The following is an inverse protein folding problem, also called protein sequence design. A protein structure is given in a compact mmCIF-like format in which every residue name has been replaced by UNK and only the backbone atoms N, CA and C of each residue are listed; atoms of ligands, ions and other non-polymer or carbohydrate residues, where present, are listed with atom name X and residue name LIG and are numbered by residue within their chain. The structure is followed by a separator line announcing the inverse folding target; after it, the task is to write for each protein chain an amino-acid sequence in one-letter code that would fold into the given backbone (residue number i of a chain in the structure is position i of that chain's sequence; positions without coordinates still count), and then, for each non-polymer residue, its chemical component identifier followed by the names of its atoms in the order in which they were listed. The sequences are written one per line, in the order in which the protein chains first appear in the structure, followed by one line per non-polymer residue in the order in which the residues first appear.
data_IF_285043791658
#
_entry.id   IF_285043791658
#
_cell.length_a   1.000
_cell.length_b   1.000
_cell.length_c   1.000
_cell.angle_alpha   90.00
_cell.angle_beta   90.00
_cell.angle_gamma   90.00
#
_symmetry.space_group_name_H-M   'P 1'
#
loop_
_entity.id
_entity.type
_entity.pdbx_description
1 polymer ?
#
# COMPACT_ATOMS: atom_id res chain seq x y z
N UNK A 1 -45.52 30.58 12.65
CA UNK A 1 -44.15 29.40 11.77
C UNK A 1 -43.42 29.96 10.85
N UNK A 2 -42.09 30.10 10.74
CA UNK A 2 -41.05 30.40 9.36
C UNK A 2 -41.51 31.46 8.27
N UNK A 3 -40.49 32.34 7.94
CA UNK A 3 -38.81 31.82 8.33
C UNK A 3 -38.23 33.14 7.18
N UNK A 4 -37.46 33.11 7.17
CA UNK A 4 -36.20 33.53 6.02
C UNK A 4 -35.14 34.73 6.84
N UNK A 5 -34.20 33.51 7.72
CA UNK A 5 -32.69 34.29 8.01
C UNK A 5 -32.11 34.68 6.72
N UNK A 6 -31.74 35.84 6.33
CA UNK A 6 -30.14 36.24 5.64
C UNK A 6 -28.92 36.25 6.33
N UNK A 7 -29.10 35.14 5.60
CA UNK A 7 -27.43 34.85 5.65
C UNK A 7 -26.59 36.29 4.93
N UNK A 8 -25.85 36.87 5.99
CA UNK A 8 -24.71 37.65 5.74
C UNK A 8 -23.83 37.20 5.31
N UNK A 9 -22.96 36.70 3.67
CA UNK A 9 -21.70 36.64 3.90
C UNK A 9 -21.10 38.30 3.85
N UNK A 10 -20.62 37.78 5.14
CA UNK A 10 -18.93 38.93 5.69
C UNK A 10 -18.21 38.53 4.08
N UNK A 11 -18.37 39.46 3.45
CA UNK A 11 -17.25 40.38 2.55
C UNK A 11 -15.40 40.12 3.23
N UNK A 12 -14.85 39.21 2.64
CA UNK A 12 -13.46 39.65 3.59
C UNK A 12 -12.59 41.03 3.05
N UNK A 13 -12.12 41.50 3.58
CA UNK A 13 -11.43 42.99 3.52
C UNK A 13 -10.41 43.18 2.84
N UNK A 14 -10.25 42.33 2.01
CA UNK A 14 -8.59 42.11 1.24
C UNK A 14 -9.51 42.31 -0.27
N UNK A 15 -11.15 42.28 -0.55
CA UNK A 15 -11.30 41.94 -2.12
C UNK A 15 -11.69 43.25 -2.46
N UNK A 16 -11.40 44.74 -1.68
CA UNK A 16 -11.85 46.44 -2.47
C UNK A 16 -10.99 46.38 -3.02
N UNK A 17 -9.30 46.29 -3.07
CA UNK A 17 -7.88 47.27 -3.65
C UNK A 17 -6.89 46.04 -3.96
N UNK A 18 -7.22 45.09 -4.66
CA UNK A 18 -6.61 44.00 -5.11
C UNK A 18 -6.24 44.03 -6.73
N UNK A 19 -5.18 44.98 -7.33
CA UNK A 19 -5.40 44.71 -8.88
C UNK A 19 -4.50 43.14 -9.62
N UNK A 20 -5.48 42.83 -9.81
CA UNK A 20 -4.87 41.03 -10.83
C UNK A 20 -3.56 41.33 -11.45
N UNK A 21 -3.13 42.69 -11.82
CA UNK A 21 -1.92 42.69 -12.78
C UNK A 21 -1.03 42.54 -11.59
N UNK A 22 -1.24 43.56 -10.53
CA UNK A 22 -0.23 43.51 -9.35
C UNK A 22 -0.09 41.87 -8.53
N UNK A 23 -0.90 41.43 -8.71
CA UNK A 23 -0.80 39.95 -7.68
C UNK A 23 -0.62 39.35 -8.43
N UNK A 24 -0.33 39.04 -9.68
CA UNK A 24 0.41 38.24 -10.91
C UNK A 24 1.60 38.04 -10.82
N UNK A 25 2.10 39.55 -10.62
CA UNK A 25 3.55 39.98 -10.87
C UNK A 25 3.70 39.46 -9.49
N UNK A 26 3.35 39.74 -8.48
CA UNK A 26 4.20 39.31 -7.05
C UNK A 26 4.22 37.65 -6.85
N UNK A 27 3.04 36.79 -7.96
CA UNK A 27 3.30 35.62 -8.04
C UNK A 27 4.85 35.09 -8.74
N UNK A 28 5.01 36.22 -9.65
CA UNK A 28 6.21 35.61 -10.32
C UNK A 28 5.05 35.06 -11.91
N UNK A 29 4.06 35.66 -11.93
CA UNK A 29 3.20 35.32 -13.19
C UNK A 29 2.30 35.83 -13.93
N UNK A 30 2.90 37.63 -13.58
CA UNK A 30 2.93 38.40 -14.83
C UNK A 30 2.30 38.13 -16.16
N UNK A 31 2.98 37.31 -16.50
CA UNK A 31 2.77 37.13 -17.98
C UNK A 31 0.96 36.45 -18.11
N UNK A 32 0.29 35.84 -17.84
CA UNK A 32 -0.78 35.50 -17.50
C UNK A 32 -1.82 36.71 -17.17
N UNK A 33 -1.47 37.75 -17.17
CA UNK A 33 -2.21 39.26 -16.75
C UNK A 33 -3.33 39.48 -17.45
N UNK A 34 -2.81 39.15 -19.07
CA UNK A 34 -3.93 39.15 -20.70
C UNK A 34 -4.83 38.18 -20.79
N UNK A 35 -4.23 36.79 -20.43
CA UNK A 35 -5.02 35.98 -20.45
C UNK A 35 -6.65 36.37 -19.52
N UNK A 36 -5.88 36.97 -17.69
CA UNK A 36 -7.31 37.25 -16.99
C UNK A 36 -7.98 38.17 -17.31
N UNK A 37 -7.48 39.42 -18.01
CA UNK A 37 -8.09 40.22 -18.74
C UNK A 37 -9.10 39.97 -20.02
N UNK A 38 -8.76 39.05 -20.77
CA UNK A 38 -8.88 38.69 -21.89
C UNK A 38 -10.20 37.65 -21.66
N UNK A 39 -10.27 37.64 -20.24
CA UNK A 39 -11.69 36.87 -19.92
C UNK A 39 -12.59 36.69 -18.93
N UNK A 40 -12.07 38.46 -18.81
CA UNK A 40 -12.80 39.66 -17.68
C UNK A 40 -13.39 39.00 -16.36
N UNK A 41 -11.82 38.37 -15.82
CA UNK A 41 -11.98 37.67 -14.49
C UNK A 41 -11.50 38.77 -13.43
N UNK A 42 -12.30 38.92 -12.69
CA UNK A 42 -12.28 39.77 -11.75
C UNK A 42 -11.56 39.40 -10.08
N UNK A 43 -10.95 40.26 -9.28
CA UNK A 43 -10.76 40.00 -8.06
C UNK A 43 -11.72 39.04 -7.24
N UNK A 44 -13.25 39.26 -7.12
CA UNK A 44 -14.04 38.98 -6.92
C UNK A 44 -14.76 37.48 -6.99
N UNK A 45 -13.89 36.89 -8.43
CA UNK A 45 -14.10 35.24 -8.93
C UNK A 45 -12.65 34.62 -8.62
N UNK A 46 -11.87 35.28 -7.72
CA UNK A 46 -10.54 34.45 -7.70
C UNK A 46 -10.65 33.34 -6.79
N UNK A 47 -11.23 33.70 -5.62
CA UNK A 47 -12.38 32.09 -4.95
C UNK A 47 -12.85 31.16 -5.47
N UNK A 48 -13.15 31.19 -6.36
CA UNK A 48 -14.25 30.58 -7.28
C UNK A 48 -13.18 29.50 -8.59
N UNK A 49 -12.24 30.11 -8.84
CA UNK A 49 -11.36 29.54 -10.08
C UNK A 49 -10.83 28.21 -9.16
N UNK A 50 -11.31 27.18 -10.26
CA UNK A 50 -11.01 25.58 -10.40
C UNK A 50 -9.49 25.06 -10.82
N UNK A 51 -8.70 24.44 -11.01
CA UNK A 51 -7.74 24.06 -11.47
C UNK A 51 -8.26 23.23 -12.92
N UNK A 52 -9.65 23.33 -13.44
CA UNK A 52 -10.35 23.30 -14.75
C UNK A 52 -10.59 24.54 -15.79
N UNK A 53 -10.66 25.85 -14.58
CA UNK A 53 -10.81 26.90 -15.48
C UNK A 53 -9.33 27.41 -15.58
N UNK A 54 -8.59 27.78 -14.93
CA UNK A 54 -7.39 27.68 -14.94
C UNK A 54 -6.66 27.01 -16.05
N UNK A 55 -6.96 25.86 -16.54
CA UNK A 55 -6.81 24.93 -18.04
C UNK A 55 -7.10 26.13 -19.12
N UNK A 56 -8.43 26.02 -19.13
CA UNK A 56 -9.27 26.97 -20.17
C UNK A 56 -8.95 28.30 -20.40
N UNK A 57 -8.20 29.25 -18.79
CA UNK A 57 -7.19 30.27 -19.42
C UNK A 57 -5.82 30.07 -19.53
N UNK A 58 -5.69 29.38 -20.34
CA UNK A 58 -4.54 28.38 -20.92
C UNK A 58 -3.29 28.19 -20.48
N UNK A 59 -3.26 28.33 -18.94
CA UNK A 59 -2.62 27.42 -18.15
C UNK A 59 -2.24 26.63 -18.39
N UNK A 60 -0.92 25.65 -19.02
CA UNK A 60 -0.87 24.41 -19.41
C UNK A 60 0.48 23.92 -18.10
N UNK A 61 0.97 25.08 -17.14
CA UNK A 61 2.05 24.74 -16.44
C UNK A 61 1.17 24.07 -15.27
N UNK A 62 1.50 22.96 -14.62
CA UNK A 62 0.85 22.57 -13.37
C UNK A 62 1.03 23.65 -12.20
N UNK A 63 2.24 23.38 -12.10
CA UNK A 63 3.14 24.58 -11.06
C UNK A 63 2.33 25.83 -11.31
N UNK A 64 2.12 26.73 -12.17
CA UNK A 64 1.58 28.06 -11.78
C UNK A 64 0.21 27.58 -11.92
N UNK A 65 -0.64 26.53 -11.87
CA UNK A 65 -1.86 26.46 -11.56
C UNK A 65 -1.96 26.12 -10.18
N UNK A 66 -1.20 25.41 -9.40
CA UNK A 66 -1.03 25.07 -8.08
C UNK A 66 -0.69 26.16 -7.37
N UNK A 67 0.39 27.16 -7.78
CA UNK A 67 1.11 28.21 -6.91
C UNK A 67 -0.76 29.57 -7.18
N UNK A 68 -1.63 29.83 -8.63
CA UNK A 68 -2.39 30.27 -8.61
C UNK A 68 -3.47 29.88 -7.13
N UNK A 69 -3.92 28.58 -7.48
CA UNK A 69 -4.83 28.20 -6.72
C UNK A 69 -4.36 28.53 -4.48
N UNK A 70 -2.96 27.90 -4.45
CA UNK A 70 -2.73 28.21 -3.22
C UNK A 70 -2.89 29.60 -2.74
N UNK A 71 -2.14 30.72 -4.19
CA UNK A 71 -2.52 32.21 -3.57
C UNK A 71 -3.66 32.68 -2.86
N UNK A 72 -5.10 31.80 -3.99
CA UNK A 72 -6.37 32.25 -3.42
C UNK A 72 -6.98 31.69 -2.35
N UNK A 73 -6.56 30.98 -2.06
CA UNK A 73 -6.96 29.94 -0.87
C UNK A 73 -5.92 30.61 0.48
N UNK A 74 -5.03 32.04 0.49
CA UNK A 74 -4.54 32.75 1.45
C UNK A 74 -3.36 32.34 1.77
N UNK A 75 -3.22 31.16 1.06
CA UNK A 75 -1.66 30.81 1.88
C UNK A 75 -0.61 31.10 1.30
N UNK A 76 -0.50 32.25 1.51
CA UNK A 76 1.06 32.99 0.99
C UNK A 76 2.18 32.34 1.35
N UNK A 77 3.02 31.57 1.42
CA UNK A 77 4.01 31.34 1.78
C UNK A 77 4.76 32.38 1.20
N UNK A 78 5.18 33.62 2.00
CA UNK A 78 6.59 34.64 1.23
C UNK A 78 7.64 33.64 1.11
N UNK A 79 8.14 34.25 0.21
CA UNK A 79 9.47 33.79 0.29
C UNK A 79 10.44 34.68 0.97
N UNK A 80 11.55 34.20 1.10
CA UNK A 80 12.66 34.75 2.21
C UNK A 80 13.24 35.98 2.04
N UNK A 81 13.10 36.89 2.62
CA UNK A 81 14.16 37.73 2.80
C UNK A 81 14.87 38.27 3.78
N UNK A 82 16.23 38.06 3.57
CA UNK A 82 17.48 37.91 4.67
C UNK A 82 17.44 39.26 5.40
N UNK A 83 17.13 38.88 6.75
CA UNK A 83 18.31 39.53 7.28
C UNK A 83 18.40 39.36 9.15
N UNK A 84 19.43 39.08 9.80
CA UNK A 84 18.41 38.57 11.09
C UNK A 84 18.76 39.75 12.31
N UNK A 85 17.52 39.67 12.90
CA UNK A 85 17.95 39.93 14.25
C UNK A 85 16.87 38.96 15.72
N UNK A 86 17.67 39.43 16.38
CA UNK A 86 17.83 38.46 17.98
C UNK A 86 16.89 39.21 19.14
N UNK A 87 15.69 38.33 19.39
CA UNK A 87 14.97 38.68 20.54
C UNK A 87 14.29 37.16 21.04
N UNK A 88 14.35 36.53 22.25
CA UNK A 88 13.57 35.77 22.78
C UNK A 88 12.25 35.90 23.15
N UNK A 89 10.88 35.55 22.42
CA UNK A 89 9.97 35.78 23.20
C UNK A 89 9.03 34.36 23.34
N UNK A 90 9.06 33.95 24.37
CA UNK A 90 8.36 33.20 24.84
C UNK A 90 7.06 32.67 24.38
N UNK A 91 6.07 31.81 24.05
CA UNK A 91 4.82 31.56 23.54
C UNK A 91 4.32 30.57 23.42
N UNK A 92 3.03 30.03 23.95
CA UNK A 92 3.00 28.58 24.26
C UNK A 92 2.78 27.84 22.62
N UNK A 93 3.06 26.55 22.53
CA UNK A 93 2.63 25.94 21.11
C UNK A 93 1.57 26.54 20.77
N UNK A 94 1.05 26.87 19.28
CA UNK A 94 0.20 26.63 18.71
C UNK A 94 -0.31 25.01 18.33
N UNK A 95 -0.96 24.83 18.13
CA UNK A 95 -1.46 23.54 17.20
C UNK A 95 -0.97 23.06 16.26
N UNK A 96 0.42 22.31 15.88
CA UNK A 96 1.21 22.16 15.00
C UNK A 96 0.20 21.45 13.28
N UNK A 97 0.29 23.00 12.42
CA UNK A 97 0.09 22.12 10.93
C UNK A 97 0.39 20.83 10.74
N UNK A 98 -0.32 20.13 9.91
CA UNK A 98 -0.42 18.96 10.09
C UNK A 98 0.48 18.57 9.03
N UNK A 99 1.92 18.13 9.88
CA UNK A 99 3.26 18.14 9.62
C UNK A 99 3.51 16.76 8.45
N UNK A 100 3.43 17.00 7.27
CA UNK A 100 3.86 15.60 6.61
C UNK A 100 4.96 14.90 6.56
N UNK A 101 4.75 13.59 7.36
CA UNK A 101 6.04 12.83 8.13
C UNK A 101 6.32 12.61 6.76
N UNK A 102 7.38 12.35 6.41
CA UNK A 102 8.79 11.94 5.24
C UNK A 102 8.90 10.33 5.71
N UNK A 103 7.94 9.56 5.37
CA UNK A 103 8.32 8.17 5.77
C UNK A 103 8.58 6.90 4.58
N UNK A 104 8.98 5.83 5.08
CA UNK A 104 9.75 4.89 3.80
C UNK A 104 8.41 3.81 4.40
N UNK A 105 7.54 3.56 2.93
CA UNK A 105 6.54 2.61 2.87
C UNK A 105 7.17 1.99 1.61
N UNK A 106 6.02 0.75 1.61
CA UNK A 106 6.31 -0.29 0.53
C UNK A 106 4.23 0.10 -0.19
N UNK A 107 4.75 -0.08 -0.97
CA UNK A 107 2.86 -0.07 -1.92
C UNK A 107 2.60 -1.20 -2.58
N UNK A 108 1.89 -1.71 -2.67
CA UNK A 108 1.40 -2.92 -3.26
C UNK A 108 -0.13 -2.42 -4.07
N UNK A 109 0.05 -2.45 -5.74
CA UNK A 109 -0.87 -2.69 -6.13
C UNK A 109 -1.38 -3.78 -7.01
N UNK A 110 -2.70 -4.16 -6.58
CA UNK A 110 -3.11 -5.46 -6.93
C UNK A 110 -4.64 -5.66 -8.07
N UNK A 111 -4.48 -6.14 -9.16
CA UNK A 111 -5.44 -5.45 -10.54
C UNK A 111 -5.95 -6.85 -11.32
N UNK A 112 -6.89 -6.84 -11.76
CA UNK A 112 -7.78 -8.24 -11.83
C UNK A 112 -7.34 -8.55 -13.17
N UNK A 113 -7.04 -9.63 -13.71
CA UNK A 113 -5.90 -9.81 -15.32
C UNK A 113 -7.47 -9.75 -16.04
N UNK A 114 -7.38 -9.36 -17.31
CA UNK A 114 -8.92 -8.97 -17.73
C UNK A 114 -10.44 -8.88 -17.56
N UNK A 115 -9.95 -7.79 -16.59
CA UNK A 115 -11.54 -7.56 -16.64
C UNK A 115 -12.19 -6.57 -17.19
N UNK A 116 -11.57 -5.87 -18.20
CA UNK A 116 -11.83 -5.13 -19.16
C UNK A 116 -12.85 -6.45 -20.22
N UNK A 117 -12.56 -7.79 -20.51
CA UNK A 117 -12.96 -8.28 -20.84
C UNK A 117 -14.48 -9.30 -20.63
N UNK A 118 -13.83 -9.11 -19.34
CA UNK A 118 -15.21 -9.93 -18.34
C UNK A 118 -16.42 -8.96 -18.29
N UNK A 119 -15.96 -7.29 -17.94
CA UNK A 119 -16.89 -6.35 -17.94
C UNK A 119 -18.11 -5.88 -19.29
N UNK A 120 -17.44 -6.81 -20.70
CA UNK A 120 -18.01 -6.69 -21.90
C UNK A 120 -19.29 -7.83 -21.49
N UNK A 121 -18.74 -8.82 -21.01
CA UNK A 121 -19.35 -10.48 -21.24
C UNK A 121 -20.12 -10.55 -19.81
N UNK A 122 -20.40 -9.96 -18.88
CA UNK A 122 -21.35 -10.13 -17.84
C UNK A 122 -21.95 -9.30 -17.38
N UNK A 123 -22.87 -9.47 -16.85
CA UNK A 123 -24.48 -8.50 -16.24
C UNK A 123 -23.44 -7.63 -15.59
N UNK A 124 -24.26 -6.25 -15.06
CA UNK A 124 -23.67 -5.28 -14.55
C UNK A 124 -23.63 -6.19 -12.82
N UNK A 125 -24.43 -6.74 -12.54
CA UNK A 125 -24.85 -7.10 -10.70
C UNK A 125 -23.75 -8.14 -10.67
N UNK A 126 -23.54 -9.28 -11.61
CA UNK A 126 -22.87 -10.32 -11.74
C UNK A 126 -20.73 -9.84 -11.63
N UNK A 127 -20.70 -8.92 -12.47
CA UNK A 127 -19.56 -7.76 -12.53
C UNK A 127 -19.41 -7.50 -11.31
N UNK A 128 -20.45 -6.57 -10.29
CA UNK A 128 -20.58 -6.46 -9.03
C UNK A 128 -19.84 -6.90 -8.14
N UNK A 129 -20.50 -8.53 -8.20
CA UNK A 129 -20.55 -9.15 -6.77
C UNK A 129 -19.18 -10.20 -6.98
N UNK A 130 -18.10 -10.11 -8.31
CA UNK A 130 -16.98 -10.37 -8.49
C UNK A 130 -16.28 -9.35 -8.22
N UNK A 131 -16.14 -8.26 -8.73
CA UNK A 131 -15.42 -7.49 -8.50
C UNK A 131 -15.23 -7.07 -6.55
N UNK A 132 -16.77 -7.42 -5.79
CA UNK A 132 -16.80 -7.34 -4.55
C UNK A 132 -16.08 -8.50 -3.51
N UNK A 133 -15.89 -9.49 -4.09
CA UNK A 133 -15.36 -11.05 -3.75
C UNK A 133 -14.12 -10.92 -3.52
N UNK A 134 -13.67 -10.44 -4.92
CA UNK A 134 -12.20 -9.78 -5.22
C UNK A 134 -11.83 -8.91 -4.33
N UNK A 135 -12.52 -7.92 -4.17
CA UNK A 135 -11.81 -6.44 -3.58
C UNK A 135 -11.72 -6.94 -1.98
N UNK A 136 -13.25 -7.97 -1.61
CA UNK A 136 -13.13 -8.00 -0.29
C UNK A 136 -11.54 -9.75 0.41
N UNK A 137 -11.19 -10.14 -0.90
CA UNK A 137 -10.28 -10.93 -0.76
C UNK A 137 -8.89 -10.52 -0.58
N UNK A 138 -8.81 -9.70 -1.46
CA UNK A 138 -7.37 -9.14 -1.55
C UNK A 138 -7.04 -8.24 0.01
N UNK A 139 -8.44 -7.70 0.19
CA UNK A 139 -8.22 -6.67 1.40
C UNK A 139 -8.14 -7.39 2.43
N UNK A 140 -8.82 -8.35 2.69
CA UNK A 140 -8.49 -9.75 4.09
C UNK A 140 -7.20 -10.14 3.47
N UNK A 141 -6.40 -10.31 2.89
CA UNK A 141 -4.89 -10.81 2.84
C UNK A 141 -3.91 -9.71 2.97
N UNK A 142 -4.64 -8.87 2.93
CA UNK A 142 -3.19 -7.54 2.80
C UNK A 142 -3.28 -6.69 4.34
N UNK A 143 -4.51 -6.65 4.93
CA UNK A 143 -4.73 -6.39 6.76
C UNK A 143 -4.56 -7.42 7.32
N UNK A 144 -4.30 -8.73 6.70
CA UNK A 144 -3.83 -9.96 7.60
C UNK A 144 -2.44 -9.98 7.74
N UNK A 145 -1.82 -9.48 6.87
CA UNK A 145 -0.19 -9.03 5.99
C UNK A 145 0.18 -7.56 7.38
N UNK A 146 -0.72 -6.83 8.21
CA UNK A 146 -1.01 -5.29 8.96
C UNK A 146 -0.43 -4.76 7.82
N UNK A 147 -0.68 -4.63 6.11
CA UNK A 147 -0.79 -3.45 5.63
C UNK A 147 -2.03 -2.64 5.60
N UNK A 148 -2.05 -1.32 5.26
CA UNK A 148 -3.29 -0.65 4.81
C UNK A 148 -3.92 -0.30 3.63
N UNK A 149 -5.25 -0.32 3.49
CA UNK A 149 -6.01 -0.33 2.30
C UNK A 149 -5.92 1.29 2.00
N UNK A 150 -5.55 1.98 1.12
CA UNK A 150 -5.33 3.04 0.50
C UNK A 150 -6.52 3.12 0.08
N UNK A 151 -6.75 2.79 -1.25
CA UNK A 151 -8.00 3.11 -2.40
C UNK A 151 -8.48 1.89 -3.11
N UNK A 152 -9.79 1.52 -4.00
CA UNK A 152 -10.26 0.54 -4.58
C UNK A 152 -9.85 1.99 -6.04
N UNK A 153 -9.65 1.32 -7.27
CA UNK A 153 -9.48 2.22 -8.37
C UNK A 153 -10.04 1.15 -9.73
N UNK A 154 -11.64 1.06 -9.84
CA UNK A 154 -12.59 0.11 -10.35
C UNK A 154 -12.05 -1.32 -9.48
N UNK A 155 -11.32 -2.13 -10.77
CA UNK A 155 -10.87 -3.46 -9.90
C UNK A 155 -9.38 -3.67 -9.56
N UNK A 156 -8.66 -2.38 -9.51
CA UNK A 156 -7.57 -2.23 -8.73
C UNK A 156 -7.37 -2.34 -7.38
N UNK A 157 -6.92 -2.70 -6.59
CA UNK A 157 -6.13 -2.25 -4.90
C UNK A 157 -5.18 -1.95 -4.64
N UNK A 158 -5.03 -0.35 -4.27
CA UNK A 158 -4.10 0.09 -3.46
C UNK A 158 -3.72 -0.12 -2.04
N UNK A 159 -2.66 -0.92 -1.83
CA UNK A 159 -2.77 -1.28 -0.10
C UNK A 159 -1.16 -0.65 -0.13
N UNK A 160 -0.83 -0.15 1.02
CA UNK A 160 0.31 0.38 1.45
C UNK A 160 1.09 -0.06 3.25
N UNK A 161 1.75 -0.53 2.81
CA UNK A 161 2.70 -1.11 4.32
C UNK A 161 3.58 -0.22 5.04
N UNK A 162 4.01 0.36 6.17
CA UNK A 162 4.62 1.29 6.16
C UNK A 162 3.78 2.23 6.83
N UNK A 163 2.56 2.34 6.42
CA UNK A 163 1.35 3.78 7.20
C UNK A 163 -0.11 2.75 7.79
N UNK A 164 -0.16 3.60 8.65
CA UNK A 164 0.40 4.70 9.65
C UNK A 164 1.50 4.39 10.59
N UNK A 165 1.80 2.85 10.45
CA UNK A 165 3.20 1.96 11.32
C UNK A 165 4.17 1.64 10.78
N UNK A 166 5.55 1.85 10.91
CA UNK A 166 6.75 1.19 9.82
C UNK A 166 6.64 -0.01 10.75
N UNK A 167 7.44 -0.74 9.93
CA UNK A 167 8.14 -1.79 10.64
C UNK A 167 9.42 -2.08 9.11
N UNK A 168 10.50 -2.63 9.55
CA UNK A 168 11.70 -3.03 8.61
C UNK A 168 11.70 -4.21 7.86
N UNK A 169 10.34 -5.02 8.21
CA UNK A 169 9.62 -5.96 7.24
C UNK A 169 8.69 -5.94 6.54
N UNK A 170 8.36 -4.87 6.31
CA UNK A 170 7.11 -4.24 5.36
C UNK A 170 7.25 -4.27 3.84
N UNK A 171 8.36 -4.56 3.19
CA UNK A 171 8.51 -5.43 2.06
C UNK A 171 8.59 -6.46 1.94
N UNK A 172 8.58 -7.49 2.81
CA UNK A 172 8.42 -9.22 3.00
C UNK A 172 7.07 -9.19 3.14
N UNK A 173 6.28 -8.32 3.86
CA UNK A 173 4.70 -8.43 3.95
C UNK A 173 3.92 -8.13 2.92
N UNK A 174 4.62 -7.34 2.07
CA UNK A 174 4.19 -7.10 0.58
C UNK A 174 4.30 -8.13 -0.28
N UNK A 175 5.08 -8.75 -0.15
CA UNK A 175 5.80 -9.68 -1.07
C UNK A 175 4.92 -11.14 -0.56
N UNK A 176 4.74 -11.10 0.79
CA UNK A 176 3.84 -12.26 1.08
C UNK A 176 2.95 -12.45 0.89
N UNK A 177 1.90 -11.00 1.13
CA UNK A 177 0.37 -10.74 0.75
C UNK A 177 0.52 -10.85 -0.73
N UNK A 178 1.34 -10.56 -1.89
CA UNK A 178 1.12 -11.11 -3.17
C UNK A 178 1.09 -12.36 -3.45
N UNK A 179 2.03 -13.25 -2.59
CA UNK A 179 1.75 -14.57 -3.45
C UNK A 179 0.47 -15.44 -2.79
N UNK A 180 0.00 -15.01 -1.33
CA UNK A 180 -0.96 -16.02 -0.95
C UNK A 180 -2.11 -14.97 -2.12
N UNK A 181 -2.54 -13.52 -2.40
CA UNK A 181 -3.42 -13.27 -3.09
C UNK A 181 -3.14 -13.83 -4.70
N UNK A 182 -2.37 -14.63 -5.11
CA UNK A 182 -2.31 -15.27 -6.17
C UNK A 182 -2.78 -16.75 -6.14
N UNK A 183 -2.80 -17.20 -4.94
CA UNK A 183 -2.86 -18.41 -4.58
C UNK A 183 -4.11 -18.74 -4.27
N UNK A 184 -4.84 -17.74 -3.46
CA UNK A 184 -6.55 -17.30 -3.01
C UNK A 184 -7.30 -17.12 -4.21
N UNK A 185 -6.81 -16.29 -4.82
CA UNK A 185 -7.30 -16.06 -6.44
C UNK A 185 -7.65 -17.31 -7.29
N UNK A 186 -6.72 -18.03 -6.88
CA UNK A 186 -6.50 -19.57 -8.20
C UNK A 186 -7.87 -20.43 -7.16
N UNK A 187 -7.87 -20.52 -6.41
CA UNK A 187 -8.71 -20.83 -5.61
C UNK A 187 -10.57 -20.17 -5.29
N UNK A 188 -10.92 -19.33 -6.38
CA UNK A 188 -11.40 -18.26 -6.36
C UNK A 188 -12.54 -18.66 -7.35
N UNK A 189 -11.89 -18.69 -8.00
CA UNK A 189 -12.26 -19.53 -9.41
C UNK A 189 -13.51 -20.44 -9.88
N UNK A 190 -14.27 -20.31 -10.34
CA UNK A 190 -15.29 -21.80 -10.64
C UNK A 190 -14.97 -22.65 -11.33
N UNK A 191 -15.06 -24.45 -11.31
CA UNK A 191 -14.04 -25.27 -11.49
C UNK A 191 -14.29 -25.42 -13.20
N UNK A 192 -15.65 -24.92 -13.65
CA UNK A 192 -15.47 -24.61 -15.03
C UNK A 192 -15.45 -23.60 -15.83
N UNK A 193 -14.96 -22.58 -15.30
CA UNK A 193 -14.29 -21.29 -15.92
C UNK A 193 -12.78 -21.28 -15.69
N UNK A 194 -12.18 -20.20 -16.35
CA UNK A 194 -10.63 -19.60 -16.52
C UNK A 194 -10.77 -19.53 -14.86
N UNK A 195 -9.07 -20.36 -14.24
CA UNK A 195 -8.86 -19.21 -12.97
C UNK A 195 -8.74 -17.89 -12.90
N UNK A 196 -9.41 -16.90 -12.09
CA UNK A 196 -8.85 -15.78 -11.99
C UNK A 196 -7.72 -15.53 -11.47
N UNK A 197 -6.94 -14.35 -12.49
CA UNK A 197 -5.43 -14.05 -11.99
C UNK A 197 -5.71 -12.08 -12.12
N UNK A 198 -4.39 -12.12 -10.88
CA UNK A 198 -4.12 -10.78 -10.92
C UNK A 198 -2.90 -10.86 -11.62
N UNK A 199 -2.52 -9.34 -11.53
CA UNK A 199 -1.14 -8.98 -12.16
C UNK A 199 -0.70 -7.79 -10.38
N UNK A 200 0.44 -7.79 -10.09
CA UNK A 200 0.74 -7.15 -8.85
C UNK A 200 2.18 -6.62 -9.15
N UNK A 201 1.92 -5.51 -8.80
CA UNK A 201 3.35 -4.52 -8.95
C UNK A 201 3.53 -4.00 -7.17
N UNK A 202 4.60 -3.64 -6.62
CA UNK A 202 5.21 -3.71 -5.54
C UNK A 202 6.40 -2.80 -5.54
N UNK A 203 6.27 -1.51 -5.22
CA UNK A 203 7.50 -0.67 -4.88
C UNK A 203 7.53 0.17 -3.48
N UNK A 204 8.84 0.27 -3.17
CA UNK A 204 9.18 0.98 -2.05
C UNK A 204 9.87 2.18 -2.08
N UNK A 205 9.87 3.02 -1.53
CA UNK A 205 10.40 4.13 -1.41
C UNK A 205 9.50 5.49 -0.51
N UNK A 206 10.61 6.76 -0.13
CA UNK A 206 9.99 7.59 0.61
C UNK A 206 9.01 8.40 0.28
N UNK A 207 7.57 8.65 0.89
CA UNK A 207 6.46 9.20 1.04
C UNK A 207 6.15 10.11 1.70
N UNK A 208 5.58 10.97 1.46
CA UNK A 208 4.82 12.43 2.38
C UNK A 208 3.59 12.24 2.76
N UNK A 209 3.66 11.07 4.40
CA UNK A 209 2.37 11.00 4.64
C UNK A 209 1.83 11.73 5.35
N UNK A 210 0.37 12.51 5.23
CA UNK A 210 -0.38 13.52 5.17
C UNK A 210 -2.22 13.24 5.84
N UNK A 211 -2.49 13.78 6.26
CA UNK A 211 -3.78 13.57 6.78
C UNK A 211 -4.17 14.74 5.70
N UNK A 212 -4.60 14.62 4.39
CA UNK A 212 -5.58 15.36 3.74
C UNK A 212 -6.79 15.77 4.32
N UNK A 213 -6.99 16.52 5.52
CA UNK A 213 -8.73 16.86 5.87
C UNK A 213 -9.51 17.35 5.07
N UNK A 214 -10.13 16.61 4.05
CA UNK A 214 -11.70 17.24 3.42
C UNK A 214 -12.28 16.82 4.15
N UNK A 215 -13.40 17.38 4.99
CA UNK A 215 -14.08 17.90 5.48
C UNK A 215 -15.47 16.68 6.31
N UNK A 216 -15.02 15.54 5.22
CA UNK A 216 -15.92 14.22 5.40
C UNK A 216 -15.19 12.77 5.32
N UNK A 217 -14.31 12.50 4.85
CA UNK A 217 -13.50 11.67 4.82
C UNK A 217 -12.02 11.65 5.61
N UNK A 218 -11.51 11.02 6.50
CA UNK A 218 -10.08 10.62 6.52
C UNK A 218 -9.26 10.16 5.75
N UNK A 219 -8.85 10.59 4.31
CA UNK A 219 -8.58 9.62 3.58
C UNK A 219 -6.71 10.35 3.20
N UNK A 220 -6.04 9.42 4.03
CA UNK A 220 -4.42 9.16 4.12
C UNK A 220 -4.24 9.28 2.49
N UNK A 221 -3.51 9.99 2.17
CA UNK A 221 -3.25 9.93 0.57
C UNK A 221 -1.22 9.84 0.89
N UNK A 222 -0.68 8.75 0.36
CA UNK A 222 0.66 8.64 -0.06
C UNK A 222 0.93 9.28 -1.25
N UNK A 223 1.62 10.63 -1.03
CA UNK A 223 2.35 11.29 -2.64
C UNK A 223 4.11 10.22 -2.57
N UNK A 224 4.47 9.76 -3.73
CA UNK A 224 5.61 10.18 -3.69
C UNK A 224 6.07 8.99 -5.16
N UNK A 225 7.31 8.88 -5.56
CA UNK A 225 7.69 8.16 -7.16
C UNK A 225 7.18 7.00 -6.88
N UNK A 226 7.55 6.22 -5.44
CA UNK A 226 7.25 4.83 -5.56
C UNK A 226 5.84 5.00 -5.69
N UNK A 227 4.91 5.55 -5.79
CA UNK A 227 3.01 5.48 -6.07
C UNK A 227 2.82 4.99 -7.45
N UNK A 228 3.89 6.14 -8.12
CA UNK A 228 3.78 5.89 -9.74
C UNK A 228 4.21 4.81 -10.06
N UNK A 229 5.63 4.25 -9.82
CA UNK A 229 6.38 3.45 -10.23
C UNK A 229 5.46 1.99 -9.95
N UNK A 230 5.35 1.85 -8.72
CA UNK A 230 4.39 0.75 -8.68
C UNK A 230 2.95 0.44 -9.11
N UNK A 231 2.14 1.59 -9.84
CA UNK A 231 0.87 1.70 -10.51
C UNK A 231 1.44 1.39 -11.98
N UNK A 232 2.89 1.20 -12.07
CA UNK A 232 3.55 0.96 -13.44
C UNK A 232 4.06 -0.20 -13.65
N UNK A 233 4.75 -0.68 -12.71
CA UNK A 233 4.92 -2.21 -12.32
C UNK A 233 3.80 -3.33 -12.44
N UNK A 234 2.66 -2.69 -12.11
CA UNK A 234 1.57 -3.82 -11.81
C UNK A 234 0.75 -3.42 -13.54
N UNK A 235 0.86 -2.40 -14.17
CA UNK A 235 0.43 -2.04 -15.91
C UNK A 235 1.54 -3.09 -16.45
N UNK A 236 2.44 -3.53 -16.53
CA UNK A 236 3.88 -4.34 -16.87
C UNK A 236 3.63 -5.72 -16.51
N UNK A 237 3.07 -6.19 -15.38
CA UNK A 237 3.04 -7.34 -15.19
C UNK A 237 2.28 -8.12 -16.15
N UNK A 238 2.56 -9.55 -16.19
CA UNK A 238 2.01 -10.65 -16.66
C UNK A 238 0.77 -10.94 -16.14
N UNK A 239 -0.47 -11.88 -16.89
CA UNK A 239 -1.19 -12.09 -15.82
C UNK A 239 -0.73 -13.59 -14.41
N UNK A 240 -0.92 -13.57 -13.58
CA UNK A 240 -0.12 -13.93 -12.34
C UNK A 240 1.18 -13.76 -11.92
N UNK A 241 1.66 -12.33 -12.22
CA UNK A 241 2.57 -12.35 -12.28
C UNK A 241 2.82 -10.93 -10.88
N UNK A 242 4.16 -11.09 -10.29
CA UNK A 242 4.28 -9.89 -9.58
C UNK A 242 5.98 -9.10 -9.70
N UNK A 243 5.82 -8.23 -10.12
CA UNK A 243 6.89 -7.68 -10.40
C UNK A 243 7.15 -6.19 -9.02
N UNK A 244 8.56 -6.48 -9.13
CA UNK A 244 8.86 -5.42 -7.69
C UNK A 244 10.05 -4.26 -8.65
N UNK A 245 9.74 -3.58 -7.68
CA UNK A 245 10.97 -2.32 -8.02
C UNK A 245 12.37 -2.60 -7.19
N UNK A 246 13.38 -2.39 -7.97
CA UNK A 246 14.63 -2.41 -7.14
C UNK A 246 14.83 -2.27 -6.11
N UNK A 247 14.39 -1.14 -5.19
CA UNK A 247 14.74 -1.40 -3.93
C UNK A 247 14.06 -2.16 -3.19
N UNK A 248 12.79 -2.67 -3.48
CA UNK A 248 11.84 -3.84 -2.81
C UNK A 248 12.80 -4.95 -3.10
N UNK A 249 13.63 -5.49 -4.07
CA UNK A 249 14.27 -6.49 -4.44
C UNK A 249 15.44 -6.61 -3.27
N UNK A 250 16.27 -5.09 -3.24
CA UNK A 250 17.35 -5.44 -2.45
C UNK A 250 17.45 -5.07 -1.14
N UNK A 251 15.74 -4.65 -0.63
CA UNK A 251 15.62 -4.74 0.85
C UNK A 251 15.13 -6.30 1.16
N UNK A 252 14.70 -7.64 0.28
CA UNK A 252 14.55 -8.51 0.66
C UNK A 252 15.66 -9.92 -0.31
N UNK A 253 16.81 -8.93 -0.32
CA UNK A 253 17.80 -9.96 -0.76
C UNK A 253 17.94 -11.03 -0.10
N UNK A 254 18.18 -12.35 -0.32
CA UNK A 254 18.61 -13.48 0.46
C UNK A 254 16.65 -14.03 1.08
N UNK A 255 16.37 -13.54 1.21
CA UNK A 255 14.39 -13.40 1.70
C UNK A 255 13.54 -13.89 0.58
N UNK A 256 14.04 -13.59 -0.34
CA UNK A 256 12.92 -13.94 -2.13
C UNK A 256 13.69 -14.61 -3.11
N UNK A 257 13.11 -15.36 -3.68
CA UNK A 257 13.42 -16.00 -4.96
C UNK A 257 12.64 -15.28 -5.90
N UNK A 258 14.02 -14.34 -6.69
CA UNK A 258 13.67 -13.73 -7.57
C UNK A 258 14.17 -13.51 -9.36
N UNK A 259 13.51 -13.53 -10.18
CA UNK A 259 14.38 -13.15 -11.63
C UNK A 259 14.47 -11.52 -12.02
N UNK A 260 15.52 -11.11 -12.66
CA UNK A 260 15.75 -9.90 -13.46
C UNK A 260 14.27 -9.88 -14.29
N UNK A 261 13.88 -9.03 -14.44
CA UNK A 261 12.99 -8.71 -15.39
C UNK A 261 13.38 -7.86 -16.18
N UNK A 262 14.86 -7.07 -16.37
CA UNK A 262 15.20 -6.40 -17.14
C UNK A 262 14.91 -4.85 -16.66
N UNK A 263 15.36 -3.83 -16.99
CA UNK A 263 15.36 -2.34 -17.40
C UNK A 263 14.27 -2.47 -18.11
N UNK A 264 13.10 -1.05 -17.31
CA UNK A 264 11.60 -0.95 -17.91
C UNK A 264 11.71 0.79 -18.20
N UNK A 265 11.00 0.94 -19.63
CA UNK A 265 10.89 2.65 -19.51
C UNK A 265 9.43 2.26 -19.03
N UNK A 266 9.47 3.32 -18.35
CA UNK A 266 7.70 3.91 -17.78
C UNK A 266 7.57 5.06 -18.24
N UNK A 267 6.34 5.41 -19.09
CA UNK A 267 5.95 7.57 -19.11
C UNK A 267 5.99 8.15 -18.09
N UNK A 268 6.79 9.22 -17.89
CA UNK A 268 7.23 9.99 -16.66
C UNK A 268 7.87 9.66 -15.76
N UNK A 269 9.33 8.88 -15.85
CA UNK A 269 9.88 8.34 -15.47
C UNK A 269 10.89 8.16 -16.18
N UNK A 270 11.85 9.04 -15.95
CA UNK A 270 13.25 9.77 -16.98
C UNK A 270 14.44 8.42 -16.89
N UNK A 271 15.18 7.61 -16.12
CA UNK A 271 15.80 6.82 -16.10
C UNK A 271 14.96 5.42 -15.73
N UNK A 272 15.08 4.44 -16.96
CA UNK A 272 14.74 3.27 -16.58
C UNK A 272 14.83 2.21 -15.52
N UNK A 273 14.18 1.97 -14.54
CA UNK A 273 14.20 1.40 -13.60
C UNK A 273 14.83 -0.30 -13.91
N UNK A 274 15.44 -0.79 -13.00
CA UNK A 274 15.35 -2.14 -12.77
C UNK A 274 14.30 -3.30 -12.76
N UNK A 275 13.68 -4.00 -13.05
CA UNK A 275 12.67 -4.82 -12.60
C UNK A 275 12.76 -6.11 -12.14
N UNK A 276 12.70 -6.55 -11.46
CA UNK A 276 12.39 -7.94 -10.84
C UNK A 276 11.09 -8.45 -10.68
N UNK A 277 11.13 -9.74 -11.35
CA UNK A 277 9.72 -10.54 -11.08
C UNK A 277 9.91 -11.37 -9.94
N UNK A 278 8.95 -11.23 -8.77
CA UNK A 278 9.11 -12.33 -7.29
C UNK A 278 8.51 -13.97 -8.13
N UNK A 279 9.31 -14.81 -7.83
CA UNK A 279 9.26 -16.25 -7.89
C UNK A 279 8.38 -17.33 -6.57
N UNK A 280 8.81 -16.56 -5.57
CA UNK A 280 8.88 -17.11 -4.33
C UNK A 280 9.48 -16.43 -3.16
N UNK A 281 8.85 -16.76 -1.92
CA UNK A 281 9.46 -16.51 -0.95
C UNK A 281 10.36 -17.40 0.21
N UNK A 282 11.87 -17.30 -0.01
CA UNK A 282 13.43 -17.89 0.69
C UNK A 282 12.74 -18.68 2.43
N UNK A 283 12.27 -19.87 2.41
CA UNK A 283 12.36 -20.61 3.52
C UNK A 283 10.55 -20.86 3.65
N UNK A 284 9.96 -20.32 2.13
CA UNK A 284 8.36 -21.11 2.32
C UNK A 284 8.34 -22.20 0.82
N UNK A 285 8.39 -23.37 0.96
CA UNK A 285 8.14 -24.09 -0.36
C UNK A 285 9.10 -24.22 -1.72
N UNK A 286 9.89 -23.65 -1.58
CA UNK A 286 10.58 -24.03 -2.87
C UNK A 286 11.71 -24.72 -2.89
N UNK A 287 12.26 -25.52 -1.76
CA UNK A 287 12.82 -26.72 -1.50
C UNK A 287 12.19 -27.72 -1.23
N UNK A 288 11.27 -27.90 -2.04
CA UNK A 288 10.89 -29.47 -1.94
C UNK A 288 11.34 -30.46 -2.86
N UNK A 289 13.04 -30.26 -2.72
CA UNK A 289 13.79 -30.92 -3.63
C UNK A 289 15.27 -31.07 -3.16
N UNK A 290 15.87 -31.71 -2.55
CA UNK A 290 17.39 -32.36 -2.50
C UNK A 290 18.63 -31.65 -2.07
N UNK A 291 18.54 -30.97 -0.90
CA UNK A 291 19.72 -30.92 0.33
C UNK A 291 19.13 -31.96 0.95
N UNK A 292 20.03 -32.81 1.99
CA UNK A 292 20.20 -33.59 3.07
C UNK A 292 19.60 -32.63 4.57
N UNK A 293 19.23 -33.05 5.20
CA UNK A 293 19.13 -32.47 6.49
C UNK A 293 19.86 -32.88 7.61
N UNK A 294 21.33 -32.25 7.46
CA UNK A 294 22.34 -32.66 7.90
C UNK A 294 21.97 -32.08 9.50
N UNK A 295 22.04 -32.42 10.55
CA UNK A 295 22.18 -31.91 11.93
C UNK A 295 21.13 -32.07 12.88
N UNK A 296 20.94 -31.52 13.89
CA UNK A 296 19.86 -31.66 14.56
C UNK A 296 19.17 -32.87 15.25
N UNK A 297 19.81 -34.29 14.96
CA UNK A 297 19.26 -35.20 15.61
C UNK A 297 18.58 -34.99 16.77
N UNK A 298 18.88 -34.63 17.58
CA UNK A 298 18.31 -34.27 19.31
C UNK A 298 17.44 -33.88 18.80
N UNK A 299 16.78 -32.71 18.32
CA UNK A 299 15.40 -32.09 18.60
C UNK A 299 14.74 -33.21 17.71
N UNK A 300 14.87 -33.89 16.19
CA UNK A 300 14.20 -34.70 16.09
C UNK A 300 13.95 -36.13 16.75
N UNK A 301 14.78 -35.93 17.44
CA UNK A 301 14.80 -37.43 18.24
C UNK A 301 13.73 -37.52 19.95
N UNK A 302 14.14 -35.96 19.97
CA UNK A 302 13.04 -35.38 21.08
C UNK A 302 11.49 -35.37 20.70
N UNK A 303 11.42 -34.58 19.08
CA UNK A 303 10.15 -34.44 18.27
C UNK A 303 9.63 -35.97 18.38
N UNK A 304 10.10 -36.88 18.24
CA UNK A 304 9.63 -38.39 17.66
C UNK A 304 9.17 -38.86 19.25
N UNK A 305 10.06 -38.31 20.25
CA UNK A 305 9.52 -39.24 21.90
C UNK A 305 8.35 -38.40 22.44
N UNK A 306 7.97 -37.03 21.63
CA UNK A 306 6.48 -36.66 21.90
C UNK A 306 5.45 -36.89 20.99
N UNK A 307 5.86 -37.37 19.51
CA UNK A 307 4.98 -37.70 18.73
C UNK A 307 4.64 -39.84 19.39
N UNK A 308 5.23 -40.40 19.85
CA UNK A 308 5.21 -41.24 20.37
C UNK A 308 4.40 -41.28 21.61
N UNK A 309 4.64 -40.35 22.71
CA UNK A 309 3.66 -40.44 23.88
C UNK A 309 1.80 -39.46 23.49
N UNK A 310 2.05 -38.69 22.54
CA UNK A 310 0.76 -38.44 22.21
C UNK A 310 -0.05 -39.71 21.40
N UNK A 311 0.46 -40.39 20.91
CA UNK A 311 -0.27 -41.54 20.32
C UNK A 311 -0.66 -42.42 21.22
N UNK A 312 0.38 -42.76 22.38
CA UNK A 312 -0.39 -43.62 23.68
C UNK A 312 -1.08 -43.00 24.57
N UNK A 313 -1.23 -41.77 24.83
CA UNK A 313 -1.94 -41.25 25.61
C UNK A 313 -3.24 -40.17 24.65
N UNK A 314 -3.41 -40.44 23.45
CA UNK A 314 -4.63 -39.78 22.65
C UNK A 314 -4.64 -38.53 22.61
N UNK A 315 -3.64 -38.05 23.22
CA UNK A 315 -3.62 -36.15 23.64
C UNK A 315 -2.86 -35.54 22.82
N UNK A 316 -3.09 -34.39 22.10
CA UNK A 316 -2.34 -33.72 21.81
C UNK A 316 -1.24 -32.84 22.10
N UNK A 317 0.33 -32.32 21.37
CA UNK A 317 0.86 -31.55 22.31
C UNK A 317 1.11 -30.55 21.39
N UNK A 318 1.91 -29.26 22.08
CA UNK A 318 2.08 -27.85 21.60
C UNK A 318 3.74 -27.75 21.63
N UNK A 319 4.26 -27.71 20.30
CA UNK A 319 5.99 -27.62 20.60
C UNK A 319 6.25 -26.23 20.21
N UNK A 320 7.06 -25.86 20.66
CA UNK A 320 7.27 -24.40 20.53
C UNK A 320 8.74 -24.06 20.03
N UNK A 321 9.26 -23.65 18.89
CA UNK A 321 10.56 -23.41 18.23
C UNK A 321 11.01 -22.49 18.32
N UNK A 322 11.85 -21.76 19.25
CA UNK A 322 12.60 -20.42 19.14
C UNK A 322 14.13 -20.52 18.86
N UNK A 323 14.60 -19.90 18.07
CA UNK A 323 16.24 -19.63 17.82
C UNK A 323 16.31 -18.48 17.06
N UNK A 324 17.73 -18.12 16.78
CA UNK A 324 18.10 -17.14 15.78
C UNK A 324 17.47 -16.83 14.20
N UNK A 325 17.65 -15.90 13.59
CA UNK A 325 17.11 -15.76 12.69
C UNK A 325 18.29 -16.79 11.40
N UNK A 326 17.93 -17.49 10.32
CA UNK A 326 18.57 -18.07 9.36
C UNK A 326 18.76 -19.41 9.97
N UNK A 327 18.85 -19.80 11.21
CA UNK A 327 19.04 -20.71 11.94
C UNK A 327 18.74 -22.25 11.49
N UNK A 328 17.66 -22.30 10.25
CA UNK A 328 16.31 -23.47 10.21
C UNK A 328 15.34 -23.62 10.63
N UNK A 329 14.65 -22.87 11.48
CA UNK A 329 13.80 -23.15 12.23
C UNK A 329 12.75 -23.42 11.56
N UNK A 330 12.07 -22.78 10.48
CA UNK A 330 11.07 -23.31 9.40
C UNK A 330 11.60 -24.57 9.17
N UNK A 331 12.63 -24.81 8.50
CA UNK A 331 13.44 -26.17 8.11
C UNK A 331 12.61 -27.42 9.27
N UNK A 332 13.51 -26.98 11.05
CA UNK A 332 13.00 -28.13 11.69
C UNK A 332 11.20 -28.52 11.40
N UNK A 333 11.00 -27.84 11.75
CA UNK A 333 9.42 -27.15 11.50
C UNK A 333 8.85 -28.48 10.24
N UNK A 334 9.33 -27.98 9.30
CA UNK A 334 8.92 -28.82 8.06
C UNK A 334 9.30 -30.48 8.34
N UNK A 335 10.22 -31.01 8.75
CA UNK A 335 10.98 -32.11 9.08
C UNK A 335 9.83 -32.79 10.31
N UNK A 336 9.46 -32.17 11.43
CA UNK A 336 8.52 -32.39 12.16
C UNK A 336 7.32 -32.64 11.60
N UNK A 337 6.83 -32.04 11.00
CA UNK A 337 5.47 -31.72 9.42
C UNK A 337 5.37 -33.26 8.92
N UNK A 338 6.41 -33.42 8.05
CA UNK A 338 6.47 -34.42 7.23
C UNK A 338 6.77 -35.62 8.25
N UNK A 339 6.92 -35.81 9.90
CA UNK A 339 7.07 -36.93 9.82
C UNK A 339 5.57 -37.19 10.98
N UNK A 340 5.19 -36.46 11.27
CA UNK A 340 3.65 -36.31 12.00
C UNK A 340 2.68 -36.75 10.87
N UNK A 341 2.53 -35.99 9.52
CA UNK A 341 1.95 -36.48 9.01
C UNK A 341 2.50 -38.11 8.15
N UNK A 342 3.24 -38.68 8.19
CA UNK A 342 3.83 -39.81 7.70
C UNK A 342 2.65 -41.03 9.23
N UNK A 343 2.78 -40.59 10.12
CA UNK A 343 2.29 -40.68 11.11
C UNK A 343 0.75 -40.80 11.40
N UNK A 344 -0.02 -40.45 10.49
CA UNK A 344 -1.51 -39.79 10.78
C UNK A 344 -1.66 -38.69 11.53
N UNK A 345 -0.82 -37.70 12.20
CA UNK A 345 -1.50 -36.80 12.86
C UNK A 345 -1.96 -35.77 12.12
N UNK A 346 -3.01 -34.84 12.50
CA UNK A 346 -3.32 -33.50 12.36
C UNK A 346 -2.35 -32.63 13.20
N UNK A 347 -1.74 -32.08 11.87
CA UNK A 347 -1.01 -31.10 12.10
C UNK A 347 -1.32 -29.18 11.80
N UNK A 348 -1.45 -28.26 13.34
CA UNK A 348 -1.70 -27.04 13.18
C UNK A 348 -0.15 -26.30 13.49
N UNK A 349 -0.09 -24.79 12.80
CA UNK A 349 0.78 -24.33 12.73
C UNK A 349 0.31 -22.97 12.93
N UNK A 350 1.01 -22.29 13.37
CA UNK A 350 0.86 -20.83 13.57
C UNK A 350 2.46 -20.03 13.45
N UNK A 351 2.66 -18.76 13.08
CA UNK A 351 3.78 -18.26 12.88
C UNK A 351 3.67 -16.75 13.69
N UNK A 352 4.39 -16.80 14.57
CA UNK A 352 4.62 -15.14 15.33
C UNK A 352 5.89 -14.81 14.36
N UNK A 353 5.71 -13.61 13.92
CA UNK A 353 6.25 -12.43 13.12
C UNK A 353 6.16 -11.38 14.25
N UNK A 354 7.52 -10.48 14.27
CA UNK A 354 7.80 -9.78 15.35
C UNK A 354 6.42 -9.28 16.41
N UNK A 355 6.97 -8.81 17.56
CA UNK A 355 5.98 -8.24 18.72
C UNK A 355 5.02 -6.84 18.17
N UNK A 356 3.87 -6.95 17.78
CA UNK A 356 2.88 -5.64 18.37
C UNK A 356 2.32 -4.98 17.03
N UNK A 357 2.34 -5.68 15.49
CA UNK A 357 1.59 -5.18 14.76
C UNK A 357 -0.17 -6.33 14.12
N UNK A 358 -1.16 -5.76 13.95
CA UNK A 358 -2.34 -6.12 14.06
C UNK A 358 -2.07 -7.31 12.68
N UNK A 359 -2.88 -8.98 13.40
CA UNK A 359 -2.96 -9.57 12.40
C UNK A 359 -1.25 -9.98 12.17
N UNK A 360 -0.61 -10.22 13.49
CA UNK A 360 0.19 -11.53 13.67
C UNK A 360 -0.93 -12.15 13.75
N UNK A 361 -0.75 -13.30 13.04
CA UNK A 361 -1.62 -14.41 13.02
C UNK A 361 -1.70 -14.68 15.03
N UNK A 362 -2.42 -14.14 15.46
CA UNK A 362 -2.56 -14.88 16.82
C UNK A 362 -2.27 -16.16 16.78
N UNK A 363 -1.60 -17.06 17.14
CA UNK A 363 -0.61 -17.95 17.04
C UNK A 363 -1.88 -19.04 17.63
N UNK A 364 -2.34 -18.62 18.79
CA UNK A 364 -3.96 -19.43 19.31
C UNK A 364 -5.10 -19.43 18.24
N UNK A 365 -5.00 -18.40 17.76
CA UNK A 365 -6.38 -17.75 17.11
C UNK A 365 -6.32 -19.07 15.23
N UNK A 366 -5.02 -18.76 15.10
CA UNK A 366 -4.61 -20.08 13.72
C UNK A 366 -4.45 -20.55 14.18
N UNK A 367 -4.11 -21.82 15.15
CA UNK A 367 -4.10 -22.89 15.49
C UNK A 367 -5.44 -23.40 16.09
N UNK A 368 -6.22 -22.38 16.67
CA UNK A 368 -7.10 -23.03 17.19
C UNK A 368 -8.53 -22.84 15.41
N UNK A 369 -8.36 -21.97 14.69
CA UNK A 369 -8.84 -21.88 13.45
C UNK A 369 -8.60 -23.36 12.86
N UNK A 370 -7.65 -23.76 12.61
CA UNK A 370 -7.43 -24.88 12.25
C UNK A 370 -7.65 -26.35 12.87
N UNK A 371 -7.47 -26.29 14.73
CA UNK A 371 -8.05 -27.14 15.17
C UNK A 371 -9.78 -27.23 14.61
N UNK A 372 -10.35 -25.85 14.79
CA UNK A 372 -11.77 -26.54 14.60
C UNK A 372 -12.28 -26.72 12.85
N UNK A 373 -11.13 -26.71 12.08
CA UNK A 373 -11.59 -27.14 10.54
C UNK A 373 -12.25 -25.00 9.95
N UNK A 374 -11.98 -24.30 10.84
CA UNK A 374 -12.34 -23.20 10.05
C UNK A 374 -11.44 -22.61 9.25
N UNK A 375 -11.72 -22.40 8.05
CA UNK A 375 -10.44 -21.54 7.17
C UNK A 375 -10.76 -20.11 8.23
N UNK A 376 -9.49 -19.61 8.00
CA UNK A 376 -9.11 -18.00 9.03
C UNK A 376 -9.72 -17.02 7.96
N UNK A 377 -10.67 -16.61 9.02
CA UNK A 377 -11.58 -15.11 8.31
C UNK A 377 -10.57 -13.95 8.74
#
# INVERSE_FOLDING_TARGET
MAGHARVNFREPLWATAMNIDQWLDALGLGQYARAFEENDIDPAMLPQLTDADLKELGIVSLGHRKRLLMAIDGNSGAAPSATPSTIPSTTPPAPAAPSGERRQVTILFADLCGFTALSQGLDPEELRELTGRYTALVDGIVLGYGGTIDKHIGDAVMAVFGAPRAHDTDPLRAARAAMDIHEALAGLGEPASRPLQAHIGIASGEVVAGTLARADAQDYTVLGDSVNLAARLVAAARPGETLLSDSVQRALDGCILSDAAGEMRFKGIDAPPRVWRLRGIVGESVTASRSLFVGRKAELDQFRGIACACRDQGAGQIVYVRGEAGIGKTRLVDEMRRFGDAQGFAIHRGLLLDFGMGKGEDPVLAITGSLLGLRPG
#
